data_IF_370678230597
#
_entry.id   IF_370678230597
#
_cell.length_a   1.000
_cell.length_b   1.000
_cell.length_c   1.000
_cell.angle_alpha   90.00
_cell.angle_beta   90.00
_cell.angle_gamma   90.00
#
_symmetry.space_group_name_H-M   'P 1'
#
loop_
_entity.id
_entity.type
_entity.pdbx_description
1 polymer ?
#
# COMPACT_ATOMS: atom_id res chain seq x y z
N UNK A 1 -9.88 19.03 -22.61
CA UNK A 1 -9.05 19.81 -23.33
C UNK A 1 -8.39 20.91 -22.39
N UNK A 2 -6.98 20.53 -21.74
CA UNK A 2 -6.45 21.65 -20.94
C UNK A 2 -5.39 22.44 -21.76
N UNK A 3 -5.68 24.04 -21.99
CA UNK A 3 -4.67 24.87 -22.15
C UNK A 3 -4.03 24.94 -20.95
N UNK A 4 -2.60 25.17 -21.35
CA UNK A 4 -1.37 25.08 -20.85
C UNK A 4 -0.50 26.09 -21.01
N UNK A 5 -0.40 27.59 -20.63
CA UNK A 5 -0.54 28.85 -20.64
C UNK A 5 1.09 29.04 -19.72
N UNK A 6 2.36 28.40 -20.51
CA UNK A 6 3.82 28.58 -19.83
C UNK A 6 4.27 29.86 -19.95
N UNK A 7 4.62 31.41 -19.42
CA UNK A 7 4.76 32.11 -18.77
C UNK A 7 6.23 31.74 -18.05
N UNK A 8 7.03 31.97 -18.98
CA UNK A 8 8.43 32.11 -18.83
C UNK A 8 9.29 33.59 -18.06
N UNK A 9 9.15 34.01 -16.71
CA UNK A 9 9.81 34.57 -16.24
C UNK A 9 11.04 34.89 -15.68
N UNK A 10 12.59 35.47 -16.41
CA UNK A 10 13.58 35.51 -15.96
C UNK A 10 14.03 36.20 -14.85
N UNK A 11 14.44 35.65 -13.76
CA UNK A 11 14.83 36.45 -12.38
C UNK A 11 15.96 37.69 -12.41
N UNK A 12 16.02 38.42 -12.07
CA UNK A 12 17.33 39.29 -11.94
C UNK A 12 18.70 38.49 -11.93
N UNK A 13 18.49 37.80 -10.99
CA UNK A 13 19.43 36.82 -10.38
C UNK A 13 20.23 35.61 -11.31
N UNK A 14 19.87 35.75 -12.84
CA UNK A 14 19.67 34.81 -13.99
C UNK A 14 19.22 33.73 -13.87
N UNK A 15 18.40 33.15 -12.54
CA UNK A 15 17.66 32.07 -12.24
C UNK A 15 15.96 32.09 -13.24
N UNK A 16 15.37 31.20 -13.66
CA UNK A 16 13.84 30.89 -14.33
C UNK A 16 13.09 30.78 -12.99
N UNK A 17 11.79 31.25 -12.96
CA UNK A 17 10.89 31.12 -12.19
C UNK A 17 9.87 30.56 -13.70
N UNK A 18 9.46 29.61 -13.76
CA UNK A 18 7.60 28.67 -14.20
C UNK A 18 6.78 28.78 -13.31
N UNK A 19 6.04 29.26 -13.75
CA UNK A 19 4.21 29.02 -13.12
C UNK A 19 3.52 28.67 -14.26
N UNK A 20 2.97 28.03 -14.00
CA UNK A 20 1.78 27.25 -14.90
C UNK A 20 0.29 27.37 -13.71
N UNK A 21 -0.76 28.47 -14.03
CA UNK A 21 -2.09 28.00 -13.76
C UNK A 21 -3.27 26.85 -14.66
N UNK A 22 -3.34 25.94 -13.84
CA UNK A 22 -4.23 24.94 -14.25
C UNK A 22 -6.05 25.69 -13.95
N UNK A 23 -6.15 26.13 -15.30
CA UNK A 23 -8.07 25.97 -15.15
C UNK A 23 -8.57 25.43 -15.08
N UNK A 24 -9.65 24.54 -13.81
CA UNK A 24 -9.97 23.35 -13.56
C UNK A 24 -11.18 24.20 -14.04
N UNK A 25 -11.91 23.97 -15.49
CA UNK A 25 -13.15 24.04 -16.22
C UNK A 25 -14.23 23.14 -15.31
N UNK A 26 -15.01 23.78 -14.51
CA UNK A 26 -16.10 22.84 -13.76
C UNK A 26 -15.58 22.47 -12.40
N UNK A 27 -17.31 22.30 -11.66
CA UNK A 27 -17.06 21.95 -10.31
C UNK A 27 -16.49 20.78 -9.99
N UNK A 28 -15.03 20.86 -9.20
CA UNK A 28 -15.06 19.70 -8.73
C UNK A 28 -15.73 19.16 -7.74
N UNK A 29 -16.52 18.32 -8.19
CA UNK A 29 -17.38 17.11 -7.04
C UNK A 29 -16.44 16.04 -6.56
N UNK A 30 -15.59 16.28 -5.49
CA UNK A 30 -15.06 15.75 -4.51
C UNK A 30 -15.91 14.46 -4.02
N UNK A 31 -16.04 12.94 -3.64
CA UNK A 31 -16.59 12.64 -2.46
C UNK A 31 -15.09 12.07 -1.57
N UNK A 32 -15.59 12.62 -0.41
CA UNK A 32 -14.98 12.07 0.54
C UNK A 32 -14.61 10.76 1.14
N UNK A 33 -13.96 10.12 0.76
CA UNK A 33 -13.97 8.56 1.89
C UNK A 33 -12.78 8.62 3.56
N UNK A 34 -13.59 8.48 4.52
CA UNK A 34 -12.87 8.73 5.63
C UNK A 34 -13.90 8.07 6.55
N UNK A 35 -13.01 7.78 7.74
CA UNK A 35 -13.56 6.93 9.09
C UNK A 35 -13.23 7.81 10.80
N UNK A 36 -13.60 7.62 11.38
CA UNK A 36 -13.09 8.02 12.61
C UNK A 36 -11.63 8.16 12.94
N UNK A 37 -11.05 6.80 12.22
CA UNK A 37 -9.84 6.50 12.51
C UNK A 37 -9.05 5.70 11.29
N UNK A 38 -8.26 5.70 11.25
CA UNK A 38 -6.49 5.46 10.29
C UNK A 38 -8.03 3.56 9.80
N UNK A 39 -7.79 2.91 10.84
CA UNK A 39 -8.63 1.38 10.76
C UNK A 39 -10.00 1.53 9.61
N UNK A 40 -10.69 2.49 10.10
CA UNK A 40 -12.24 2.72 9.56
C UNK A 40 -12.15 3.05 8.54
N UNK A 41 -11.02 4.06 8.32
CA UNK A 41 -10.74 4.94 7.17
C UNK A 41 -10.35 3.71 5.98
N UNK A 42 -9.48 2.70 6.10
CA UNK A 42 -9.43 1.83 5.26
C UNK A 42 -10.91 0.75 4.74
N UNK A 43 -11.60 0.25 5.88
CA UNK A 43 -12.73 -0.61 5.95
C UNK A 43 -14.09 0.58 4.64
N UNK A 44 -13.81 2.04 4.94
CA UNK A 44 -14.67 2.75 3.92
C UNK A 44 -13.89 2.72 2.52
N UNK A 45 -12.76 2.76 2.54
CA UNK A 45 -11.85 2.28 1.01
C UNK A 45 -12.42 1.23 0.43
N UNK A 46 -12.44 0.28 1.18
CA UNK A 46 -12.81 -1.45 1.06
C UNK A 46 -14.11 -0.92 0.19
N UNK A 47 -15.11 -0.92 1.30
CA UNK A 47 -16.68 -0.34 0.83
C UNK A 47 -16.81 0.00 -0.65
N UNK A 48 -16.09 1.24 -0.64
CA UNK A 48 -15.90 2.28 -2.07
C UNK A 48 -15.66 1.16 -3.44
N UNK A 49 -14.51 0.73 -3.19
CA UNK A 49 -13.48 -0.70 -4.28
C UNK A 49 -14.07 -1.40 -4.38
N UNK A 50 -15.15 -2.38 -3.19
CA UNK A 50 -15.41 -3.84 -3.63
C UNK A 50 -16.59 -4.25 -2.94
N UNK A 51 -17.31 -4.65 -3.78
CA UNK A 51 -19.02 -5.58 -2.89
C UNK A 51 -18.49 -6.77 -2.36
N UNK A 52 -17.51 -7.23 -2.53
CA UNK A 52 -17.20 -8.83 -2.59
C UNK A 52 -15.58 -8.64 -2.85
N UNK A 53 -14.63 -9.32 -2.06
CA UNK A 53 -13.47 -9.58 -2.33
C UNK A 53 -12.93 -11.50 -1.86
N UNK A 54 -13.05 -11.99 -2.98
CA UNK A 54 -11.81 -14.01 -2.34
C UNK A 54 -10.63 -13.46 -1.55
N UNK A 55 -9.64 -11.90 -1.86
CA UNK A 55 -8.97 -11.96 -0.80
C UNK A 55 -8.36 -10.45 -0.46
N UNK A 56 -8.01 -10.97 0.85
CA UNK A 56 -8.06 -9.49 1.40
C UNK A 56 -6.17 -9.58 2.03
N UNK A 57 -5.77 -7.79 1.79
CA UNK A 57 -4.43 -8.09 2.37
C UNK A 57 -4.49 -7.20 4.12
N UNK A 58 -4.34 -7.66 5.02
CA UNK A 58 -3.85 -7.12 6.20
C UNK A 58 -3.11 -6.77 7.01
N UNK A 59 -2.28 -5.44 6.80
CA UNK A 59 -1.68 -4.85 7.68
C UNK A 59 -1.68 -3.97 8.83
N UNK A 60 -0.29 -3.86 9.69
CA UNK A 60 -0.41 -3.23 10.91
C UNK A 60 -0.97 -1.60 10.62
N UNK A 61 -1.56 -0.97 11.23
CA UNK A 61 -1.92 0.12 11.80
C UNK A 61 -1.26 1.05 11.94
N UNK A 62 -0.04 0.70 13.14
CA UNK A 62 0.68 1.27 13.74
C UNK A 62 2.08 0.92 13.24
N UNK A 63 2.34 0.38 12.79
CA UNK A 63 3.75 0.06 12.25
C UNK A 63 3.51 -0.51 10.75
N UNK A 64 3.76 0.43 9.60
CA UNK A 64 3.47 0.50 8.79
C UNK A 64 4.35 0.21 6.98
N UNK A 65 6.04 0.00 7.87
CA UNK A 65 6.58 0.09 6.39
C UNK A 65 6.69 -0.96 5.85
N UNK A 66 6.05 -2.28 6.34
CA UNK A 66 5.82 -3.61 5.59
C UNK A 66 4.43 -2.78 4.41
N UNK A 67 3.39 -2.67 4.91
CA UNK A 67 2.29 -2.14 4.59
C UNK A 67 2.66 -1.25 2.41
N UNK A 68 3.94 -0.84 2.61
CA UNK A 68 4.00 0.76 1.67
C UNK A 68 3.79 -0.15 0.33
N UNK A 69 4.76 -1.03 0.44
CA UNK A 69 5.16 -2.38 -0.98
C UNK A 69 3.93 -3.29 -0.87
N UNK A 70 2.55 -3.13 -0.77
CA UNK A 70 1.44 -4.08 -0.31
C UNK A 70 0.59 -3.62 -2.04
N UNK A 71 1.06 -2.31 -1.89
CA UNK A 71 0.13 -2.16 -3.20
C UNK A 71 -0.23 -2.91 -4.53
N UNK A 72 1.06 -3.13 -5.34
CA UNK A 72 0.71 -4.01 -6.60
C UNK A 72 0.17 -5.83 -5.69
N UNK A 73 0.52 -6.24 -4.35
CA UNK A 73 -0.14 -7.15 -4.13
C UNK A 73 -1.15 -7.21 -4.31
N UNK A 74 -1.87 -6.53 -3.46
CA UNK A 74 -3.33 -6.22 -3.82
C UNK A 74 -3.82 -6.18 -4.90
N UNK A 75 -3.37 -5.21 -5.99
CA UNK A 75 -3.86 -5.27 -7.02
C UNK A 75 -3.62 -6.72 -8.05
N UNK A 76 -2.52 -7.30 -7.20
CA UNK A 76 -2.76 -9.28 -8.10
C UNK A 76 -3.71 -9.61 -8.10
N UNK A 77 -4.04 -9.44 -6.70
CA UNK A 77 -5.45 -10.43 -5.93
C UNK A 77 -6.45 -9.94 -5.81
N UNK A 78 -6.93 -8.72 -7.23
CA UNK A 78 -7.89 -7.28 -6.63
C UNK A 78 -8.86 -7.31 -5.18
N UNK A 79 -7.84 -7.22 -4.05
CA UNK A 79 -8.12 -7.41 -2.88
C UNK A 79 -7.99 -5.80 -2.26
N UNK A 80 -8.74 -5.68 -0.91
CA UNK A 80 -8.95 -4.25 -0.68
C UNK A 80 -7.41 -4.59 0.55
N UNK A 81 -7.09 -3.34 1.02
CA UNK A 81 -5.83 -2.97 1.92
C UNK A 81 -6.46 -2.85 2.78
N UNK A 82 -6.40 -4.02 4.23
CA UNK A 82 -7.26 -3.64 5.54
C UNK A 82 -5.93 -3.31 6.59
N UNK A 83 -6.77 -2.22 7.94
CA UNK A 83 -6.12 -1.93 8.56
C UNK A 83 -6.05 -3.08 9.70
N UNK A 84 -5.19 -3.46 10.83
CA UNK A 84 -5.51 -4.01 12.08
C UNK A 84 -4.43 -3.68 13.22
N UNK A 85 -5.25 -3.45 13.99
CA UNK A 85 -4.19 -3.57 15.47
C UNK A 85 -3.31 -4.69 15.86
N UNK A 86 -2.34 -4.28 16.30
CA UNK A 86 -1.54 -5.36 16.25
C UNK A 86 -1.71 -6.55 17.18
N UNK A 87 -2.38 -6.73 17.86
CA UNK A 87 -2.68 -8.07 19.48
C UNK A 87 -4.06 -8.15 19.23
N UNK A 88 -5.31 -7.38 18.58
CA UNK A 88 -6.58 -8.03 18.63
C UNK A 88 -7.41 -7.58 17.20
N UNK A 89 -7.91 -8.82 16.46
CA UNK A 89 -8.76 -8.70 15.79
C UNK A 89 -10.44 -7.73 16.06
N UNK A 90 -10.66 -6.05 15.78
CA UNK A 90 -11.25 -5.91 16.29
C UNK A 90 -12.55 -5.86 15.30
N UNK A 91 -14.14 -5.89 15.27
CA UNK A 91 -15.09 -6.17 15.72
C UNK A 91 -15.50 -5.19 14.36
N UNK A 92 -15.04 -4.74 13.78
CA UNK A 92 -15.04 -3.83 12.62
C UNK A 92 -13.99 -4.46 12.01
N UNK A 93 -12.87 -4.89 11.59
CA UNK A 93 -11.99 -5.68 10.98
C UNK A 93 -13.02 -7.07 10.33
N UNK A 94 -13.32 -7.83 11.48
CA UNK A 94 -13.76 -8.70 11.81
C UNK A 94 -15.47 -9.33 10.21
N UNK A 95 -15.95 -7.52 10.62
CA UNK A 95 -17.47 -7.09 10.01
C UNK A 95 -17.52 -7.11 8.78
N UNK A 96 -15.84 -6.45 8.00
CA UNK A 96 -15.89 -6.31 7.07
C UNK A 96 -15.16 -7.26 6.32
N UNK A 97 -14.50 -8.36 6.94
CA UNK A 97 -13.99 -9.65 6.20
C UNK A 97 -14.95 -10.64 5.78
N UNK A 98 -16.08 -10.50 6.53
CA UNK A 98 -17.44 -11.06 6.67
C UNK A 98 -18.29 -10.44 5.09
N UNK A 99 -18.33 -9.42 5.08
CA UNK A 99 -19.09 -8.38 4.36
C UNK A 99 -18.54 -8.85 2.88
N UNK A 100 -17.25 -9.01 3.13
CA UNK A 100 -16.10 -9.49 1.50
C UNK A 100 -16.22 -10.91 1.40
N UNK A 101 -17.01 -11.23 2.06
CA UNK A 101 -16.57 -12.83 2.02
C UNK A 101 -15.54 -13.55 1.40
N UNK A 102 -14.64 -12.72 2.50
CA UNK A 102 -12.84 -13.57 2.22
C UNK A 102 -12.65 -14.45 2.45
N UNK A 103 -11.91 -15.33 1.63
CA UNK A 103 -11.50 -16.82 1.51
C UNK A 103 -9.95 -17.26 1.92
N UNK A 104 -9.32 -16.09 1.52
CA UNK A 104 -7.63 -15.84 1.73
C UNK A 104 -7.09 -14.73 2.56
N UNK A 105 -6.61 -14.58 3.47
CA UNK A 105 -5.70 -13.59 3.79
C UNK A 105 -4.44 -13.28 3.34
N UNK A 106 -3.71 -12.57 3.19
CA UNK A 106 -2.26 -12.02 3.14
C UNK A 106 -2.10 -11.08 4.54
N UNK A 107 -1.59 -11.49 5.39
CA UNK A 107 -1.09 -10.94 6.48
C UNK A 107 0.40 -10.29 5.89
N UNK A 108 0.36 -9.01 5.70
CA UNK A 108 2.06 -8.49 5.52
C UNK A 108 2.32 -8.17 6.93
N UNK A 109 3.91 -8.24 6.81
CA UNK A 109 4.44 -8.12 7.83
C UNK A 109 4.94 -9.30 8.93
N UNK A 110 5.95 -9.44 9.96
CA UNK A 110 6.35 -10.19 10.76
C UNK A 110 5.28 -9.88 12.27
N UNK A 111 5.60 -10.72 12.84
CA UNK A 111 4.69 -11.02 14.29
C UNK A 111 4.58 -9.85 15.08
N UNK A 112 5.69 -9.23 14.82
CA UNK A 112 5.83 -8.05 15.56
C UNK A 112 5.43 -6.62 15.00
N UNK A 113 4.49 -6.77 13.71
CA UNK A 113 3.81 -6.01 13.24
C UNK A 113 2.09 -6.27 13.38
N UNK A 114 1.74 -7.83 13.34
CA UNK A 114 0.35 -8.23 13.61
C UNK A 114 1.08 -9.69 14.27
N UNK A 115 0.35 -9.62 15.60
CA UNK A 115 0.71 -10.57 16.19
C UNK A 115 -0.07 -12.54 15.70
N UNK A 116 0.31 -13.45 16.49
CA UNK A 116 -0.24 -14.88 15.65
C UNK A 116 -1.49 -14.80 16.87
N UNK A 117 -1.90 -13.99 17.78
CA UNK A 117 -2.97 -13.98 18.32
C UNK A 117 -4.00 -13.91 17.11
N UNK A 118 -3.90 -12.31 16.46
CA UNK A 118 -4.82 -11.79 15.44
C UNK A 118 -4.64 -12.96 14.54
N UNK A 119 -3.35 -13.43 13.94
CA UNK A 119 -3.16 -14.49 12.88
C UNK A 119 -4.52 -15.69 13.18
N UNK A 120 -4.57 -16.13 14.44
CA UNK A 120 -5.03 -17.30 15.03
C UNK A 120 -6.78 -17.02 14.63
N UNK A 121 -7.00 -15.70 15.71
CA UNK A 121 -8.74 -14.87 15.41
C UNK A 121 -9.00 -14.98 14.02
N UNK A 122 -8.04 -14.93 12.80
CA UNK A 122 -8.76 -14.73 11.43
C UNK A 122 -9.34 -16.22 11.38
N UNK A 123 -8.21 -17.11 11.26
CA UNK A 123 -8.23 -18.64 10.99
C UNK A 123 -8.99 -19.37 11.62
N UNK A 124 -9.71 -18.50 12.94
CA UNK A 124 -11.14 -19.28 13.85
C UNK A 124 -12.42 -18.48 13.04
N UNK A 125 -12.12 -17.29 11.98
CA UNK A 125 -13.00 -17.06 10.88
C UNK A 125 -13.50 -18.17 9.80
N UNK A 126 -12.47 -19.16 9.42
CA UNK A 126 -12.43 -19.85 8.68
C UNK A 126 -11.90 -19.66 7.47
N UNK A 127 -10.99 -18.62 7.54
CA UNK A 127 -10.38 -17.54 6.92
C UNK A 127 -9.22 -18.17 6.10
N UNK A 128 -8.33 -18.69 5.04
CA UNK A 128 -6.77 -19.38 4.65
C UNK A 128 -5.89 -18.18 5.16
N UNK A 129 -4.76 -18.07 5.20
CA UNK A 129 -3.85 -17.01 5.58
C UNK A 129 -2.41 -17.61 5.36
N UNK A 130 -1.85 -16.20 4.53
CA UNK A 130 -0.60 -16.71 4.35
C UNK A 130 -0.08 -15.06 4.62
N UNK A 131 1.17 -15.41 5.92
CA UNK A 131 1.71 -14.18 6.13
C UNK A 131 2.78 -14.06 4.81
N UNK A 132 3.62 -12.96 4.92
CA UNK A 132 4.53 -12.46 4.54
C UNK A 132 4.89 -11.16 5.14
N UNK A 133 6.08 -11.59 5.85
CA UNK A 133 7.26 -11.00 6.89
C UNK A 133 8.63 -11.45 6.53
N UNK A 134 9.45 -10.54 6.85
CA UNK A 134 10.74 -10.91 6.83
C UNK A 134 11.52 -10.51 8.29
N UNK A 135 12.72 -10.63 8.55
CA UNK A 135 13.38 -9.75 9.61
C UNK A 135 13.05 -8.48 9.80
N UNK A 136 13.35 -7.96 8.84
CA UNK A 136 12.86 -6.25 8.49
C UNK A 136 11.93 -6.17 7.42
N UNK A 137 11.96 -4.51 6.68
CA UNK A 137 11.03 -4.05 5.78
C UNK A 137 11.67 -4.25 4.80
N UNK A 138 13.21 -4.00 4.90
CA UNK A 138 13.74 -4.43 3.10
C UNK A 138 13.35 -6.20 2.91
N UNK A 139 13.81 -7.22 3.87
CA UNK A 139 13.04 -8.71 3.30
C UNK A 139 11.84 -8.97 3.28
N UNK A 140 11.03 -8.14 3.82
CA UNK A 140 9.58 -8.10 3.66
C UNK A 140 9.03 -7.73 2.56
N UNK A 141 9.85 -6.53 1.86
CA UNK A 141 9.62 -6.26 0.77
C UNK A 141 9.71 -6.75 -0.53
N UNK A 142 11.01 -7.68 -0.12
CA UNK A 142 11.38 -9.00 -1.03
C UNK A 142 10.31 -10.07 -1.32
N UNK A 143 10.49 -10.36 0.02
CA UNK A 143 9.01 -11.62 -0.23
C UNK A 143 7.93 -10.81 -0.48
N UNK A 144 7.03 -9.77 -0.70
CA UNK A 144 6.27 -9.27 -0.97
C UNK A 144 6.19 -9.09 -2.97
N UNK A 145 7.23 -8.50 -3.10
CA UNK A 145 8.00 -8.45 -4.73
C UNK A 145 8.18 -10.10 -5.43
N UNK A 146 8.50 -10.89 -4.92
CA UNK A 146 8.47 -12.32 -5.09
C UNK A 146 6.73 -12.78 -4.93
N UNK A 147 5.85 -12.67 -4.20
CA UNK A 147 4.76 -12.75 -4.24
C UNK A 147 3.82 -12.21 -5.86
N UNK A 148 4.48 -10.60 -5.72
CA UNK A 148 3.82 -10.10 -7.06
C UNK A 148 4.20 -11.14 -8.31
N UNK A 149 5.75 -11.34 -8.66
CA UNK A 149 5.90 -11.65 -9.47
C UNK A 149 6.83 -11.03 -10.11
N UNK A 150 7.32 -11.46 -11.27
CA UNK A 150 8.27 -10.43 -12.24
C UNK A 150 7.63 -9.99 -13.43
N UNK A 151 7.40 -8.50 -13.54
CA UNK A 151 6.89 -7.78 -14.44
C UNK A 151 8.14 -7.31 -15.80
N UNK A 152 9.02 -8.03 -15.45
CA UNK A 152 10.63 -7.12 -16.53
C UNK A 152 10.87 -5.95 -15.49
N UNK A 153 9.85 -5.27 -14.52
CA UNK A 153 10.54 -3.98 -14.29
C UNK A 153 9.87 -3.89 -13.03
N UNK A 154 10.45 -2.85 -12.08
CA UNK A 154 10.53 -3.14 -10.44
C UNK A 154 11.03 -1.30 -9.98
N UNK A 155 10.75 -0.92 -8.95
CA UNK A 155 10.69 0.09 -8.00
C UNK A 155 10.78 -0.25 -7.31
N UNK A 156 12.01 0.47 -7.07
CA UNK A 156 13.09 0.96 -5.58
C UNK A 156 12.57 2.18 -5.32
N UNK A 157 12.15 1.96 -3.64
CA UNK A 157 11.71 3.36 -3.02
C UNK A 157 12.91 3.07 -1.32
N UNK A 158 13.08 4.05 -0.62
CA UNK A 158 13.16 4.71 0.32
C UNK A 158 12.41 3.80 1.28
N UNK A 159 13.54 2.46 1.88
CA UNK A 159 12.44 1.88 3.25
C UNK A 159 13.15 3.14 4.66
N UNK A 160 13.49 4.14 4.50
CA UNK A 160 13.54 5.08 5.76
C UNK A 160 12.56 6.07 5.75
N UNK A 161 11.99 6.34 5.03
CA UNK A 161 10.77 7.33 4.85
C UNK A 161 9.21 6.44 4.07
N UNK A 162 8.10 6.99 4.19
CA UNK A 162 7.10 6.50 3.25
C UNK A 162 6.56 7.26 2.00
N UNK A 163 6.93 8.48 1.99
CA UNK A 163 6.09 9.19 0.94
C UNK A 163 6.33 8.65 -0.48
N UNK A 164 7.67 8.24 -1.04
CA UNK A 164 8.07 7.58 -2.20
C UNK A 164 7.65 6.17 -2.56
N UNK A 165 7.25 5.20 -1.31
CA UNK A 165 6.55 4.36 -1.42
C UNK A 165 5.25 4.58 -1.74
N UNK A 166 4.96 4.97 -0.64
CA UNK A 166 2.81 5.54 -1.13
C UNK A 166 2.88 6.41 -2.61
N UNK A 167 3.49 7.20 -3.23
CA UNK A 167 3.30 8.11 -4.01
C UNK A 167 2.70 7.30 -5.38
N UNK A 168 4.25 6.44 -5.49
CA UNK A 168 4.51 5.20 -6.79
C UNK A 168 3.38 4.46 -6.61
N UNK A 169 2.65 3.71 -5.43
CA UNK A 169 2.00 2.74 -5.39
C UNK A 169 0.94 2.21 -6.32
N UNK A 170 0.46 3.37 -6.78
CA UNK A 170 -1.03 3.29 -7.48
C UNK A 170 -0.21 2.96 -9.09
N UNK A 171 1.01 3.49 -9.12
CA UNK A 171 1.62 3.05 -10.64
C UNK A 171 2.47 2.00 -10.77
N UNK A 172 2.96 1.38 -9.98
CA UNK A 172 3.86 0.14 -9.85
C UNK A 172 2.53 -0.40 -9.53
N UNK A 173 1.65 -0.85 -8.72
CA UNK A 173 -0.22 -1.64 -8.97
C UNK A 173 -0.69 -1.67 -9.99
N UNK A 174 -0.57 -0.55 -11.08
CA UNK A 174 -1.34 -0.99 -12.48
C UNK A 174 -0.49 -1.34 -13.32
N UNK A 175 0.99 -1.17 -13.31
CA UNK A 175 1.61 -1.91 -13.90
C UNK A 175 2.42 -3.28 -13.51
N UNK A 176 1.54 -3.92 -12.47
CA UNK A 176 2.24 -4.67 -11.76
C UNK A 176 3.94 -5.07 -11.68
N UNK A 177 4.26 -3.83 -11.52
CA UNK A 177 5.68 -3.64 -10.97
C UNK A 177 5.56 -4.04 -9.15
N UNK A 178 6.70 -4.83 -8.58
CA UNK A 178 6.71 -4.96 -7.37
C UNK A 178 7.74 -4.01 -7.58
N UNK A 179 7.29 -3.29 -5.58
CA UNK A 179 8.27 -2.10 -5.04
C UNK A 179 9.07 -2.58 -4.01
N UNK A 180 10.49 -2.66 -4.18
CA UNK A 180 11.33 -3.39 -2.95
C UNK A 180 11.88 -1.99 -2.24
N UNK A 181 12.32 -2.06 -0.93
CA UNK A 181 12.55 -1.39 -0.37
C UNK A 181 13.93 -1.28 -0.12
N UNK A 182 14.93 0.25 -0.42
CA UNK A 182 16.59 0.07 0.31
C UNK A 182 16.77 1.33 0.73
N UNK A 183 18.12 0.76 1.75
CA UNK A 183 18.78 1.78 2.75
C UNK A 183 19.06 3.26 1.60
N UNK A 184 19.45 4.53 2.37
CA UNK A 184 19.89 5.51 1.79
C UNK A 184 20.82 5.63 1.00
N UNK A 185 22.07 4.63 1.72
CA UNK A 185 23.64 4.31 1.79
C UNK A 185 23.99 2.89 1.55
N UNK A 186 22.88 2.04 1.76
CA UNK A 186 23.48 0.43 1.57
C UNK A 186 22.06 0.11 0.99
N UNK A 187 22.35 -1.20 0.39
CA UNK A 187 21.44 -1.77 -0.35
C UNK A 187 21.79 -3.37 0.52
N UNK A 188 20.23 -3.89 1.26
CA UNK A 188 20.37 -4.82 2.29
C UNK A 188 20.47 -6.37 1.42
N UNK A 189 21.87 -7.33 2.03
CA UNK A 189 21.73 -8.59 0.91
C UNK A 189 20.87 -9.29 0.75
N UNK A 190 19.57 -9.15 1.39
CA UNK A 190 18.33 -9.54 0.34
C UNK A 190 17.90 -9.13 -0.49
N UNK A 191 18.33 -8.05 -0.75
CA UNK A 191 17.93 -7.00 -1.74
C UNK A 191 18.74 -7.01 -2.78
N UNK A 192 20.14 -7.30 -2.74
CA UNK A 192 21.29 -7.82 -3.65
C UNK A 192 20.72 -8.75 -4.41
N UNK A 193 20.77 -10.20 -3.74
CA UNK A 193 20.24 -11.32 -4.25
C UNK A 193 18.96 -11.72 -5.09
N UNK A 194 18.12 -10.65 -4.70
CA UNK A 194 16.62 -10.75 -5.32
C UNK A 194 16.76 -10.13 -6.77
N UNK A 195 17.61 -8.95 -7.07
CA UNK A 195 17.95 -8.30 -8.28
C UNK A 195 18.73 -8.84 -9.07
#
# INVERSE_FOLDING_TARGET
MLELLLLRQQRKDGGFKASATVHVKGNVVGERIFGSNRYLTSYEASKKGWQNSDYAVIASGVDYPDALCAGPLAKKYNAPILLSEQKSLTEGLKNELQRLKVKQVFIVGGEGALSKDTENQIKALGINIKRIGGANRYETSVLIAKQVGNSGKMVFATGLDYPDALSIAPIAANLSMPIVLVGKNNIDKVVKEYV
#
